data_IF_963734574590
#
_entry.id   IF_963734574590
#
_cell.length_a   1.000
_cell.length_b   1.000
_cell.length_c   1.000
_cell.angle_alpha   90.00
_cell.angle_beta   90.00
_cell.angle_gamma   90.00
#
_symmetry.space_group_name_H-M   'P 1'
#
loop_
_entity.id
_entity.type
_entity.pdbx_description
1 polymer ?
#
# COMPACT_ATOMS: atom_id res chain seq x y z
N UNK A 1 -37.81 5.30 -20.14
CA UNK A 1 -37.40 7.00 -19.70
C UNK A 1 -36.58 7.85 -20.87
N UNK A 2 -37.19 8.81 -21.15
CA UNK A 2 -37.07 9.74 -21.88
C UNK A 2 -35.39 10.49 -21.60
N UNK A 3 -34.15 10.29 -21.70
CA UNK A 3 -33.23 11.37 -21.38
C UNK A 3 -32.10 10.44 -20.42
N UNK A 4 -31.95 9.11 -20.67
CA UNK A 4 -30.68 8.08 -20.13
C UNK A 4 -30.15 7.48 -21.20
N UNK A 5 -28.66 8.49 -21.48
CA UNK A 5 -27.97 7.81 -22.11
C UNK A 5 -27.64 6.29 -22.46
N UNK A 6 -27.70 6.10 -23.73
CA UNK A 6 -27.38 4.23 -24.06
C UNK A 6 -26.12 3.88 -24.78
N UNK A 7 -24.64 5.16 -24.44
CA UNK A 7 -23.62 4.80 -25.09
C UNK A 7 -23.29 5.60 -24.34
N UNK A 8 -21.82 5.95 -24.31
CA UNK A 8 -20.52 6.36 -23.50
C UNK A 8 -20.46 8.01 -23.51
N UNK A 9 -21.26 8.91 -22.82
CA UNK A 9 -21.47 9.82 -23.07
C UNK A 9 -20.67 11.18 -22.10
N UNK A 10 -19.14 10.40 -21.08
CA UNK A 10 -19.40 10.89 -20.42
C UNK A 10 -17.91 10.20 -19.72
N UNK A 11 -16.66 10.93 -19.47
CA UNK A 11 -15.66 10.13 -18.53
C UNK A 11 -15.86 9.94 -17.26
N UNK A 12 -15.06 8.82 -16.57
CA UNK A 12 -14.84 8.51 -15.29
C UNK A 12 -14.08 9.52 -14.33
N UNK A 13 -14.34 10.45 -13.31
CA UNK A 13 -13.62 10.55 -12.38
C UNK A 13 -13.18 10.03 -11.18
N UNK A 14 -12.53 9.37 -11.16
CA UNK A 14 -12.01 8.87 -10.01
C UNK A 14 -10.60 9.21 -8.80
N UNK A 15 -10.62 10.71 -8.75
CA UNK A 15 -10.16 11.43 -7.97
C UNK A 15 -8.79 11.11 -7.66
N UNK A 16 -8.06 9.99 -8.10
CA UNK A 16 -6.66 9.76 -8.25
C UNK A 16 -5.41 10.30 -7.98
N UNK A 17 -5.71 11.98 -8.50
CA UNK A 17 -5.09 12.84 -8.06
C UNK A 17 -4.68 13.55 -6.43
N UNK A 18 -6.08 12.75 -5.54
CA UNK A 18 -5.98 13.18 -4.35
C UNK A 18 -5.45 12.15 -3.75
N UNK A 19 -4.83 11.12 -4.48
CA UNK A 19 -4.00 9.53 -4.00
C UNK A 19 -2.84 10.10 -2.82
N UNK A 20 -2.53 9.09 -1.99
CA UNK A 20 -1.61 9.52 -1.36
C UNK A 20 0.16 8.95 -1.66
N UNK A 21 -0.54 7.85 -2.75
CA UNK A 21 0.63 7.63 -3.73
C UNK A 21 1.15 8.46 -4.74
N UNK A 22 0.49 9.46 -4.86
CA UNK A 22 1.16 10.63 -5.49
C UNK A 22 2.77 11.25 -4.73
N UNK A 23 2.37 11.35 -3.39
CA UNK A 23 3.47 11.85 -2.94
C UNK A 23 4.51 11.19 -2.37
N UNK A 24 3.53 9.63 -2.27
CA UNK A 24 4.61 8.31 -2.39
C UNK A 24 5.72 8.17 -3.78
N UNK A 25 5.27 8.23 -4.94
CA UNK A 25 5.76 8.16 -6.32
C UNK A 25 6.65 9.22 -6.26
N UNK A 26 6.19 10.84 -5.76
CA UNK A 26 6.82 12.18 -6.20
C UNK A 26 8.49 11.83 -4.78
N UNK A 27 8.23 11.19 -3.63
CA UNK A 27 9.17 11.01 -2.71
C UNK A 27 10.71 9.74 -3.62
N UNK A 28 9.42 9.19 -4.04
CA UNK A 28 10.52 7.78 -4.34
C UNK A 28 11.21 7.64 -5.96
N UNK A 29 10.73 8.84 -6.32
CA UNK A 29 11.85 8.97 -7.96
C UNK A 29 13.21 8.84 -7.90
N UNK A 30 13.73 9.03 -7.01
CA UNK A 30 15.12 8.41 -7.15
C UNK A 30 15.36 7.05 -7.14
N UNK A 31 14.39 6.29 -6.84
CA UNK A 31 14.35 4.51 -6.45
C UNK A 31 13.99 4.37 -7.74
N UNK A 32 12.89 5.19 -8.46
CA UNK A 32 12.35 4.88 -9.86
C UNK A 32 13.02 5.02 -11.17
N UNK A 33 13.83 6.16 -11.13
CA UNK A 33 14.32 6.61 -12.07
C UNK A 33 16.45 5.93 -12.30
N UNK A 34 16.73 5.64 -10.76
CA UNK A 34 18.35 5.16 -10.69
C UNK A 34 18.12 3.93 -9.75
N UNK A 35 17.08 3.35 -9.39
CA UNK A 35 17.40 2.11 -8.26
C UNK A 35 17.81 2.12 -7.16
N UNK A 36 18.16 3.89 -7.03
CA UNK A 36 18.59 3.90 -5.64
C UNK A 36 17.42 3.51 -4.02
N UNK A 37 18.21 3.35 -3.30
CA UNK A 37 17.62 2.93 -2.24
C UNK A 37 16.34 4.60 -1.41
N UNK A 38 15.28 4.78 -1.31
CA UNK A 38 14.63 5.37 -0.45
C UNK A 38 14.13 5.39 0.68
N UNK A 39 14.12 6.36 1.52
CA UNK A 39 13.25 5.89 2.72
C UNK A 39 12.43 7.12 2.80
N UNK A 40 11.45 6.90 3.20
CA UNK A 40 9.97 7.81 3.70
C UNK A 40 9.41 7.67 5.00
N UNK A 41 8.74 8.44 5.47
CA UNK A 41 8.13 8.60 6.76
C UNK A 41 7.03 9.54 6.45
N UNK A 42 6.15 8.54 6.18
CA UNK A 42 4.37 9.55 6.60
C UNK A 42 3.47 9.48 7.58
N UNK A 43 2.47 10.36 8.14
CA UNK A 43 1.45 9.98 8.85
C UNK A 43 0.41 8.68 7.86
N UNK A 44 -0.30 8.20 8.58
CA UNK A 44 -1.27 7.55 7.69
C UNK A 44 -3.26 7.48 8.58
N UNK A 45 -3.96 7.93 7.88
CA UNK A 45 -5.31 7.89 8.04
C UNK A 45 -6.25 7.27 7.52
N UNK A 46 -7.12 6.33 7.56
CA UNK A 46 -8.25 5.22 7.31
C UNK A 46 -8.77 5.74 6.34
N UNK A 47 -8.88 7.17 5.84
CA UNK A 47 -9.31 7.48 4.60
C UNK A 47 -7.98 7.24 3.66
N UNK A 48 -6.91 7.69 3.59
CA UNK A 48 -5.84 6.91 3.01
C UNK A 48 -6.40 5.41 2.19
N UNK A 49 -6.70 5.15 1.31
CA UNK A 49 -7.04 4.29 0.92
C UNK A 49 -6.47 3.52 0.09
N UNK A 50 -5.69 2.35 -0.32
CA UNK A 50 -4.84 1.53 -1.25
C UNK A 50 -2.80 2.20 -1.45
N UNK A 51 -3.04 2.50 -0.19
CA UNK A 51 -1.88 3.12 -0.60
C UNK A 51 -0.42 1.87 -0.45
N UNK A 52 0.22 2.25 -1.73
CA UNK A 52 1.44 1.76 -2.17
C UNK A 52 0.94 0.72 -3.43
N UNK A 53 -0.07 1.08 -4.00
CA UNK A 53 -0.96 0.30 -4.90
C UNK A 53 -0.14 0.70 -6.65
N UNK A 54 -0.62 2.31 -6.24
CA UNK A 54 -0.22 3.36 -7.92
C UNK A 54 1.56 3.34 -7.48
N UNK A 55 1.98 3.44 -6.34
CA UNK A 55 3.35 3.43 -6.31
C UNK A 55 3.86 1.98 -7.34
N UNK A 56 3.30 0.64 -6.71
CA UNK A 56 3.66 -0.22 -7.48
C UNK A 56 3.41 -0.19 -8.44
N UNK A 57 2.45 0.12 -9.26
CA UNK A 57 2.09 0.71 -10.55
C UNK A 57 3.48 0.86 -11.21
N UNK A 58 3.88 2.05 -10.89
CA UNK A 58 4.99 2.44 -11.20
C UNK A 58 6.51 1.90 -11.34
N UNK A 59 6.46 1.27 -10.28
CA UNK A 59 7.59 -0.24 -10.40
C UNK A 59 7.64 -0.83 -11.10
N UNK A 60 6.29 -2.02 -11.38
CA UNK A 60 5.70 -2.92 -12.58
C UNK A 60 5.71 -2.27 -13.56
N UNK A 61 5.68 -1.03 -14.13
CA UNK A 61 5.48 -0.82 -15.50
C UNK A 61 6.93 -0.32 -15.84
N UNK A 62 8.09 -0.16 -15.00
CA UNK A 62 9.25 0.18 -15.51
C UNK A 62 9.86 -0.95 -15.49
N UNK A 63 10.10 -2.26 -14.72
CA UNK A 63 10.87 -3.10 -14.13
C UNK A 63 9.94 -4.36 -14.48
N UNK A 64 8.35 -4.67 -14.82
CA UNK A 64 8.07 -5.65 -14.78
C UNK A 64 7.83 -6.51 -13.28
N UNK A 65 7.53 -7.81 -13.20
CA UNK A 65 7.50 -8.34 -12.00
C UNK A 65 8.74 -8.32 -11.29
N UNK A 66 9.48 -8.67 -11.58
CA UNK A 66 11.05 -8.47 -11.40
C UNK A 66 11.09 -7.64 -10.04
N UNK A 67 10.63 -6.57 -10.45
CA UNK A 67 10.22 -5.13 -9.96
C UNK A 67 11.44 -4.49 -9.27
N UNK A 68 12.06 -4.14 -8.56
CA UNK A 68 13.27 -3.51 -7.94
C UNK A 68 13.88 -4.56 -6.71
N UNK A 69 15.48 -3.96 -6.93
CA UNK A 69 16.13 -4.89 -5.70
C UNK A 69 15.03 -4.48 -4.19
N UNK A 70 15.30 -5.82 -3.29
CA UNK A 70 14.61 -6.05 -2.14
C UNK A 70 14.95 -4.47 -1.00
N UNK A 71 14.31 -3.72 -0.74
CA UNK A 71 13.70 -3.04 -0.09
C UNK A 71 14.71 -1.65 -0.09
N UNK A 72 14.50 -1.50 -2.13
CA UNK A 72 15.20 -0.07 -2.41
C UNK A 72 13.84 1.15 -2.03
N UNK A 73 12.78 0.64 -1.73
CA UNK A 73 11.61 1.73 -1.62
C UNK A 73 11.33 1.26 -0.45
N UNK A 74 11.49 1.78 0.92
CA UNK A 74 10.94 1.39 2.31
C UNK A 74 10.31 3.16 2.75
N UNK A 75 9.14 2.57 2.96
CA UNK A 75 8.09 4.00 3.68
C UNK A 75 7.73 3.09 4.83
N UNK A 76 8.12 3.84 5.50
CA UNK A 76 7.10 4.22 6.98
C UNK A 76 6.45 4.74 8.03
N UNK A 77 4.86 4.50 8.29
CA UNK A 77 3.60 4.97 8.44
C UNK A 77 3.42 4.92 9.82
N UNK A 78 2.99 5.63 10.08
CA UNK A 78 2.58 6.07 11.98
C UNK A 78 1.02 6.22 11.70
N UNK A 79 -0.07 5.81 12.39
CA UNK A 79 -1.69 6.05 12.39
C UNK A 79 -2.18 5.03 11.92
N UNK A 80 -3.22 4.63 11.24
CA UNK A 80 -4.54 3.76 10.84
C UNK A 80 -4.71 3.55 9.42
N UNK A 81 -3.99 2.84 8.54
CA UNK A 81 -4.50 2.73 7.20
C UNK A 81 -5.44 2.72 6.87
N UNK A 82 -6.33 2.80 5.58
CA UNK A 82 -7.63 2.60 4.84
C UNK A 82 -7.66 1.23 4.31
N UNK A 83 -8.40 0.55 4.13
CA UNK A 83 -8.66 -0.84 3.32
C UNK A 83 -7.47 -0.61 2.28
N UNK A 84 -7.87 -1.58 1.95
CA UNK A 84 -6.57 -2.32 0.97
C UNK A 84 -4.82 -1.44 1.17
N UNK A 85 -4.73 -1.55 2.23
CA UNK A 85 -3.11 -0.79 2.75
C UNK A 85 -2.19 -2.25 1.71
N UNK A 86 -0.92 -1.81 1.41
CA UNK A 86 -0.28 -2.55 0.42
C UNK A 86 -0.74 -3.38 -0.57
N UNK A 87 -1.81 -3.39 -1.57
CA UNK A 87 -2.72 -3.98 -2.76
C UNK A 87 -1.59 -3.73 -3.86
N UNK A 88 -1.40 -5.15 -4.19
CA UNK A 88 -0.17 -5.27 -5.29
C UNK A 88 0.98 -4.61 -4.96
N UNK A 89 1.68 -4.95 -3.37
CA UNK A 89 2.84 -4.38 -3.76
C UNK A 89 3.74 -5.24 -4.42
N UNK A 90 4.73 -4.01 -5.13
CA UNK A 90 5.74 -5.09 -5.79
C UNK A 90 6.74 -5.05 -4.93
N UNK A 91 7.83 -6.15 -5.66
CA UNK A 91 8.92 -6.22 -5.34
C UNK A 91 10.15 -4.92 -5.38
N UNK A 92 10.52 -5.04 -4.17
CA UNK A 92 11.46 -4.15 -3.92
C UNK A 92 10.96 -2.42 -3.49
N UNK A 93 9.67 -2.99 -2.66
CA UNK A 93 8.59 -2.29 -2.22
C UNK A 93 8.35 -2.73 -0.96
N UNK A 94 8.64 -1.82 0.12
CA UNK A 94 8.68 -2.22 1.63
C UNK A 94 7.42 -1.02 2.56
N UNK A 95 6.22 -1.81 3.04
CA UNK A 95 5.70 -0.67 3.67
C UNK A 95 5.59 -1.22 4.88
N UNK A 96 6.32 -0.45 5.94
CA UNK A 96 6.26 -0.61 7.01
C UNK A 96 4.89 0.45 8.02
N UNK A 97 3.95 -0.04 8.69
CA UNK A 97 3.23 0.79 9.91
C UNK A 97 3.31 0.46 11.41
N UNK A 98 3.27 1.42 11.79
CA UNK A 98 3.20 1.77 13.42
C UNK A 98 1.44 1.71 13.77
N UNK A 99 0.44 1.00 13.79
CA UNK A 99 -0.64 1.76 13.95
C UNK A 99 -1.15 -0.06 13.79
N UNK A 100 -2.79 0.47 13.38
CA UNK A 100 -3.23 -0.81 12.49
C UNK A 100 -4.18 -0.37 10.99
N UNK A 101 -4.29 -1.48 10.24
CA UNK A 101 -4.74 -1.14 9.07
C UNK A 101 -6.72 -2.24 8.81
N UNK A 102 -7.01 -1.37 7.66
CA UNK A 102 -8.29 -2.22 7.54
C UNK A 102 -8.41 -3.44 7.04
N UNK A 103 -9.30 -3.85 6.52
CA UNK A 103 -9.40 -5.19 5.58
C UNK A 103 -8.62 -4.85 4.36
N UNK A 104 -8.33 -6.10 3.83
CA UNK A 104 -7.78 -6.36 2.44
C UNK A 104 -6.52 -6.20 2.50
N UNK A 105 -5.90 -5.86 3.52
CA UNK A 105 -4.19 -5.51 3.84
C UNK A 105 -3.41 -6.38 2.99
N UNK A 106 -2.63 -6.01 2.18
CA UNK A 106 -2.04 -6.97 1.21
C UNK A 106 -2.69 -7.68 -0.08
N UNK A 107 -3.86 -7.32 -0.05
CA UNK A 107 -4.79 -7.84 -1.34
C UNK A 107 -3.87 -8.07 -2.33
N UNK A 108 -3.55 -9.34 -2.72
CA UNK A 108 -2.51 -9.52 -4.42
C UNK A 108 -1.64 -9.19 -4.29
N UNK A 109 -0.81 -9.22 -2.97
CA UNK A 109 0.75 -9.38 -2.81
C UNK A 109 1.37 -9.38 -3.96
N UNK A 110 2.51 -8.64 -3.90
CA UNK A 110 3.05 -9.40 -5.98
C UNK A 110 4.66 -9.03 -5.58
N UNK A 111 5.30 -9.28 -4.10
CA UNK A 111 6.59 -9.72 -4.60
C UNK A 111 6.99 -8.45 -3.05
N UNK A 112 6.31 -7.57 -2.80
CA UNK A 112 7.08 -6.56 -1.72
C UNK A 112 6.71 -7.48 -0.43
N UNK A 113 7.21 -6.11 0.58
CA UNK A 113 7.02 -6.74 2.01
C UNK A 113 6.33 -6.11 2.46
N UNK A 114 5.20 -6.32 3.56
CA UNK A 114 3.92 -5.49 4.41
C UNK A 114 4.82 -5.80 6.10
N UNK A 115 4.73 -4.37 6.54
CA UNK A 115 4.86 -5.15 8.21
C UNK A 115 3.64 -4.54 8.93
N UNK A 116 2.97 -4.83 9.61
CA UNK A 116 1.87 -3.98 10.39
C UNK A 116 2.50 -4.21 12.14
N UNK A 117 2.71 -3.35 12.77
CA UNK A 117 2.76 -3.39 14.40
C UNK A 117 2.32 -2.33 14.74
N UNK A 118 2.11 -2.87 16.00
CA UNK A 118 2.01 -1.78 17.09
C UNK A 118 2.70 -0.25 17.72
N UNK A 119 2.53 0.48 17.31
CA UNK A 119 3.44 1.79 18.26
C UNK A 119 4.02 1.33 20.00
N UNK A 120 5.50 1.37 20.21
CA UNK A 120 5.81 1.20 21.16
C UNK A 120 5.52 1.80 22.57
N UNK A 121 4.61 2.56 22.77
CA UNK A 121 3.70 3.00 23.76
C UNK A 121 2.17 2.32 23.42
N UNK A 122 1.94 1.68 22.79
CA UNK A 122 1.02 0.41 22.99
C UNK A 122 0.89 -0.64 24.34
N UNK A 123 -0.03 -0.82 25.03
CA UNK A 123 0.00 -1.61 26.25
C UNK A 123 -1.21 -2.65 25.82
N UNK A 124 -0.66 -3.18 25.08
CA UNK A 124 -2.06 -4.46 24.12
C UNK A 124 -0.96 -5.42 24.15
N UNK A 125 -1.63 -6.85 24.54
CA UNK A 125 -1.07 -8.01 24.07
C UNK A 125 -1.08 -8.44 23.11
N UNK A 126 -0.37 -8.59 21.57
CA UNK A 126 -0.62 -8.90 20.22
C UNK A 126 -1.52 -9.90 20.06
N UNK A 127 -1.20 -10.53 20.84
CA UNK A 127 -1.92 -12.21 20.24
C UNK A 127 -3.47 -11.97 21.03
N UNK A 128 -3.91 -11.11 21.40
CA UNK A 128 -5.20 -10.78 21.84
C UNK A 128 -6.07 -9.74 20.91
N UNK A 129 -5.28 -9.03 20.52
CA UNK A 129 -5.82 -7.91 19.66
C UNK A 129 -5.65 -7.36 18.30
N UNK A 130 -6.65 -7.00 17.67
CA UNK A 130 -6.80 -7.36 16.38
C UNK A 130 -6.24 -5.71 15.81
N UNK A 131 -4.99 -6.11 14.76
CA UNK A 131 -4.32 -5.36 13.92
C UNK A 131 -4.43 -5.16 12.93
N UNK A 132 -4.98 -5.76 12.32
CA UNK A 132 -5.49 -5.60 10.75
C UNK A 132 -6.88 -6.39 10.53
N UNK A 133 -7.73 -5.66 9.47
CA UNK A 133 -9.14 -6.17 9.02
C UNK A 133 -9.46 -7.79 8.55
N UNK A 134 -10.54 -7.34 7.61
CA UNK A 134 -10.74 -8.91 7.00
C UNK A 134 -10.55 -9.37 5.62
N UNK A 135 -9.91 -10.57 5.29
CA UNK A 135 -9.90 -10.68 3.98
C UNK A 135 -8.22 -10.22 3.36
N UNK A 136 -7.38 -10.35 3.86
CA UNK A 136 -6.01 -10.22 4.09
C UNK A 136 -5.01 -11.34 2.99
N UNK A 137 -4.53 -10.48 2.26
CA UNK A 137 -3.41 -11.33 1.28
C UNK A 137 -4.31 -11.65 0.29
N UNK A 138 -5.70 -11.56 0.03
CA UNK A 138 -6.17 -12.01 -1.07
C UNK A 138 -5.99 -12.16 -2.19
N UNK A 139 -5.64 -13.24 -2.98
CA UNK A 139 -5.13 -13.48 -4.25
C UNK A 139 -3.57 -13.16 -4.09
N UNK A 140 -2.45 -13.18 -2.71
CA UNK A 140 -1.42 -12.57 -2.85
C UNK A 140 -0.81 -14.17 -3.65
N UNK A 141 0.44 -13.72 -4.51
CA UNK A 141 1.23 -14.63 -5.23
C UNK A 141 2.37 -14.43 -5.15
N UNK A 142 3.60 -13.72 -4.40
CA UNK A 142 4.77 -13.47 -3.64
C UNK A 142 4.44 -12.24 -3.10
N UNK A 143 5.91 -12.43 -1.84
CA UNK A 143 5.77 -11.28 -1.16
C UNK A 143 6.08 -11.84 0.45
N UNK A 144 5.74 -10.75 1.14
CA UNK A 144 6.02 -11.21 2.57
C UNK A 144 5.56 -10.40 3.20
N UNK A 145 4.63 -10.77 4.61
CA UNK A 145 4.48 -10.11 5.07
C UNK A 145 3.74 -10.50 6.83
N UNK A 146 4.08 -9.77 7.73
CA UNK A 146 4.15 -9.22 9.00
C UNK A 146 3.53 -8.54 9.98
N UNK A 147 2.66 -9.45 10.37
CA UNK A 147 1.79 -8.90 11.35
C UNK A 147 1.80 -9.15 12.82
N UNK A 148 1.74 -7.87 13.89
CA UNK A 148 2.24 -8.22 15.34
C UNK A 148 0.85 -7.92 15.91
N UNK A 149 -0.48 -9.62 16.03
CA UNK A 149 -1.73 -8.85 16.10
C UNK A 149 -2.18 -10.35 15.64
N UNK A 150 -3.95 -10.09 16.20
CA UNK A 150 -4.45 -10.93 15.42
C UNK A 150 -5.05 -10.63 13.97
#
# INVERSE_FOLDING_TARGET
KSGVAIYNCERQQHHLDKALDNELIAAAQPALESRAPVRIEHPIRNVHRTVGAMLSGEVARRYGHGGLPQDTIWTTFRGNAGQSFGAFLAHGVTLELYGDANDYTGKGLSGGRLIVRQPAEARREPTENIIIGNTVLYGAIAGEAYFEGV
#
